data_IF_830328634482
#
_entry.id   IF_830328634482
#
_cell.length_a   1.000
_cell.length_b   1.000
_cell.length_c   1.000
_cell.angle_alpha   90.00
_cell.angle_beta   90.00
_cell.angle_gamma   90.00
#
_symmetry.space_group_name_H-M   'P 1'
#
loop_
_entity.id
_entity.type
_entity.pdbx_description
1 polymer ?
#
# COMPACT_ATOMS: atom_id res chain seq x y z
N UNK A 1 -24.97 -25.16 9.00
CA UNK A 1 -24.88 -23.56 9.13
C UNK A 1 -23.44 -23.29 8.00
N UNK A 2 -23.38 -22.47 6.80
CA UNK A 2 -22.62 -22.78 5.93
C UNK A 2 -21.16 -22.09 6.38
N UNK A 3 -20.10 -22.98 5.44
CA UNK A 3 -18.78 -22.85 6.13
C UNK A 3 -18.25 -21.49 5.76
N UNK A 4 -17.85 -20.73 6.58
CA UNK A 4 -17.12 -19.25 5.99
C UNK A 4 -16.08 -19.59 5.09
N UNK A 5 -16.26 -18.92 4.00
CA UNK A 5 -15.02 -18.76 2.89
C UNK A 5 -13.75 -18.26 3.73
N UNK A 6 -12.66 -19.13 3.33
CA UNK A 6 -11.39 -18.79 3.63
C UNK A 6 -10.79 -17.24 2.93
N UNK A 7 -9.78 -17.02 3.48
CA UNK A 7 -9.41 -15.83 3.23
C UNK A 7 -8.69 -15.68 1.98
N UNK A 8 -8.77 -16.82 1.84
CA UNK A 8 -7.97 -17.24 -0.07
C UNK A 8 -9.00 -17.63 -0.82
N UNK A 9 -10.03 -17.83 -0.54
CA UNK A 9 -11.45 -18.30 -1.25
C UNK A 9 -11.93 -17.23 -1.45
N UNK A 10 -12.13 -16.21 -0.85
CA UNK A 10 -12.54 -14.84 -0.48
C UNK A 10 -11.86 -14.18 -1.73
N UNK A 11 -10.10 -13.99 -1.36
CA UNK A 11 -9.61 -13.46 -2.39
C UNK A 11 -9.93 -13.83 -3.98
N UNK A 12 -9.61 -15.28 -4.18
CA UNK A 12 -10.19 -15.36 -5.60
C UNK A 12 -11.31 -15.60 -6.38
N UNK A 13 -12.48 -15.26 -5.65
CA UNK A 13 -13.53 -14.80 -5.89
C UNK A 13 -14.21 -13.53 -6.17
N UNK A 14 -13.12 -12.79 -5.88
CA UNK A 14 -13.66 -10.77 -5.66
C UNK A 14 -13.28 -10.38 -7.85
N UNK A 15 -14.18 -9.55 -7.60
CA UNK A 15 -14.20 -8.98 -9.17
C UNK A 15 -13.40 -7.16 -8.75
N UNK A 16 -13.20 -6.93 -9.79
CA UNK A 16 -12.63 -6.00 -9.90
C UNK A 16 -13.49 -4.79 -9.24
N UNK A 17 -13.26 -3.52 -8.79
CA UNK A 17 -13.86 -1.98 -8.83
C UNK A 17 -13.36 -1.40 -8.98
N UNK A 18 -13.50 -0.31 -9.73
CA UNK A 18 -13.16 0.90 -9.66
C UNK A 18 -13.11 1.96 -8.52
N UNK A 19 -12.14 2.07 -8.03
CA UNK A 19 -12.08 3.51 -7.18
C UNK A 19 -12.03 4.62 -7.19
N UNK A 20 -12.70 5.44 -7.12
CA UNK A 20 -12.23 6.93 -7.01
C UNK A 20 -12.19 7.69 -6.06
N UNK A 21 -10.91 8.04 -6.34
CA UNK A 21 -10.48 8.70 -4.73
C UNK A 21 -10.70 10.41 -4.91
N UNK A 22 -11.04 10.87 -3.70
CA UNK A 22 -11.60 11.96 -3.35
C UNK A 22 -10.33 13.09 -3.97
N UNK A 23 -10.10 13.92 -4.69
CA UNK A 23 -9.26 15.06 -4.55
C UNK A 23 -9.50 16.02 -3.48
N UNK A 24 -8.40 16.51 -2.80
CA UNK A 24 -8.23 17.10 -1.97
C UNK A 24 -7.00 17.95 -2.63
N UNK A 25 -7.63 19.77 -2.77
CA UNK A 25 -6.01 20.66 -3.73
C UNK A 25 -5.38 20.80 -2.11
N UNK A 26 -5.52 20.95 -0.91
CA UNK A 26 -4.75 20.81 -0.27
C UNK A 26 -3.96 20.00 0.27
N UNK A 27 -3.53 18.79 -0.44
CA UNK A 27 -2.78 17.66 0.36
C UNK A 27 -2.13 17.03 -1.10
N UNK A 28 -0.78 17.07 -1.23
CA UNK A 28 0.28 16.29 -1.72
C UNK A 28 -0.26 14.79 -2.03
N UNK A 29 -1.13 14.10 -0.89
CA UNK A 29 -1.13 12.79 -0.98
C UNK A 29 -2.07 12.69 -0.15
N UNK A 30 -2.68 11.09 -0.25
CA UNK A 30 -3.89 10.64 1.11
C UNK A 30 -2.74 10.18 1.86
N UNK A 31 -2.92 9.90 3.28
CA UNK A 31 -2.43 9.32 4.26
C UNK A 31 -3.35 9.22 5.72
N UNK A 32 -3.31 7.89 5.62
CA UNK A 32 -4.88 7.27 6.73
C UNK A 32 -4.35 5.69 7.07
N UNK A 33 -5.03 5.20 8.20
CA UNK A 33 -5.71 4.11 8.40
C UNK A 33 -6.70 3.81 8.38
N UNK A 34 -6.80 2.19 8.28
CA UNK A 34 -8.33 1.89 8.06
C UNK A 34 -8.39 0.61 9.04
N UNK A 35 -9.36 0.44 9.53
CA UNK A 35 -9.96 -1.38 10.10
C UNK A 35 -10.25 -1.93 9.09
N UNK A 36 -10.49 -3.38 9.54
CA UNK A 36 -10.74 -4.51 8.62
C UNK A 36 -11.58 -5.35 9.02
N UNK A 37 -12.97 -5.71 8.66
CA UNK A 37 -13.37 -5.38 7.24
C UNK A 37 -13.53 -3.70 7.00
N UNK A 38 -13.53 -3.00 6.23
CA UNK A 38 -13.33 -1.59 6.21
C UNK A 38 -14.83 -1.50 5.14
N UNK A 39 -15.95 -1.01 5.10
CA UNK A 39 -17.07 -0.50 4.33
C UNK A 39 -16.16 0.00 3.32
N UNK A 40 -16.37 -0.53 1.91
CA UNK A 40 -16.14 -0.68 0.65
C UNK A 40 -14.50 -0.97 -0.32
N UNK A 41 -13.69 -1.59 1.22
CA UNK A 41 -12.47 -2.44 0.86
C UNK A 41 -12.27 -3.37 0.12
N UNK A 42 -12.34 -3.75 -1.23
CA UNK A 42 -12.37 -4.76 -1.90
C UNK A 42 -11.56 -5.13 -3.08
N UNK A 43 -11.61 -5.99 -3.99
CA UNK A 43 -10.75 -5.84 -4.94
C UNK A 43 -11.01 -4.95 -5.87
N UNK A 44 -9.89 -3.43 -5.50
CA UNK A 44 -9.98 -2.26 -6.44
C UNK A 44 -9.07 -1.66 -7.26
N UNK A 45 -9.35 -0.69 -7.71
CA UNK A 45 -7.79 -0.58 -9.11
C UNK A 45 -7.68 1.05 -9.02
N UNK A 46 -7.47 1.93 -8.49
CA UNK A 46 -6.92 3.30 -8.66
C UNK A 46 -6.38 3.95 -9.64
N UNK A 47 -5.95 5.08 -9.94
CA UNK A 47 -5.04 5.71 -10.97
C UNK A 47 -3.12 5.68 -10.00
N UNK A 48 -3.60 6.22 -8.74
CA UNK A 48 -2.42 6.49 -7.77
C UNK A 48 -1.96 5.15 -7.91
N UNK A 49 -0.45 5.50 -7.14
CA UNK A 49 0.64 4.67 -6.12
C UNK A 49 0.10 4.19 -4.86
N UNK A 50 -0.05 3.11 -4.29
CA UNK A 50 -0.09 2.94 -3.01
C UNK A 50 0.66 2.24 -1.66
N UNK A 51 0.93 2.92 -1.10
CA UNK A 51 2.20 2.23 -0.37
C UNK A 51 1.13 1.73 1.00
N UNK A 52 1.40 0.28 1.05
CA UNK A 52 1.00 0.20 1.92
C UNK A 52 1.42 -0.69 3.70
N UNK A 53 1.43 -0.57 4.21
CA UNK A 53 1.72 -1.22 6.00
C UNK A 53 0.54 -2.14 6.34
N UNK A 54 0.89 -3.51 6.29
CA UNK A 54 0.10 -3.93 7.24
C UNK A 54 0.42 -4.01 8.77
N UNK A 55 -0.37 -3.59 9.55
CA UNK A 55 -0.07 -3.65 10.97
C UNK A 55 -0.23 -4.83 12.13
N UNK A 56 -1.56 -5.21 11.60
CA UNK A 56 -1.96 -6.13 12.45
C UNK A 56 -2.88 -7.53 11.24
N UNK A 57 -2.75 -8.93 12.06
CA UNK A 57 -3.46 -10.04 11.51
C UNK A 57 -2.54 -10.66 9.95
N UNK A 58 -3.33 -11.19 9.54
CA UNK A 58 -2.73 -12.07 8.55
C UNK A 58 -4.27 -12.76 7.60
N UNK A 59 -3.15 -13.21 6.32
CA UNK A 59 -4.07 -13.40 5.55
C UNK A 59 -3.92 -13.60 4.27
N UNK A 60 -4.55 -13.76 3.08
CA UNK A 60 -4.28 -13.46 1.65
C UNK A 60 -4.42 -12.32 0.62
N UNK A 61 -3.44 -11.61 0.33
CA UNK A 61 -3.55 -10.78 -0.71
C UNK A 61 -3.84 -11.16 -2.29
N UNK A 62 -4.83 -10.51 -2.89
CA UNK A 62 -4.25 -10.16 -4.32
C UNK A 62 -4.44 -9.15 -5.08
N UNK A 63 -3.08 -9.06 -6.02
CA UNK A 63 -2.69 -8.09 -6.23
C UNK A 63 -2.69 -8.71 -8.43
N UNK A 64 -3.12 -8.14 -9.08
CA UNK A 64 -3.39 -8.67 -10.39
C UNK A 64 -3.81 -10.21 -10.68
N UNK A 65 -3.11 -10.76 -10.60
CA UNK A 65 -3.74 -12.20 -11.29
C UNK A 65 -2.82 -12.80 -10.01
N UNK A 66 -1.50 -12.24 -9.25
CA UNK A 66 -1.24 -13.21 -8.36
C UNK A 66 -2.23 -13.16 -6.86
N UNK A 67 -1.60 -14.56 -6.39
CA UNK A 67 -2.26 -14.44 -4.94
C UNK A 67 -1.50 -14.89 -3.79
N UNK A 68 -0.74 -14.46 -2.89
CA UNK A 68 -0.47 -14.79 -1.99
C UNK A 68 -0.43 -14.64 -0.75
N UNK A 69 0.61 -15.03 0.67
CA UNK A 69 0.14 -14.60 2.09
C UNK A 69 0.39 -13.29 2.37
N UNK A 70 0.11 -12.19 3.67
CA UNK A 70 0.58 -11.73 4.11
C UNK A 70 0.79 -12.31 5.79
N UNK A 71 1.38 -10.62 6.62
CA UNK A 71 1.41 -11.08 7.75
C UNK A 71 1.61 -9.60 8.10
N UNK A 72 1.27 -9.26 9.32
CA UNK A 72 1.68 -8.24 10.07
C UNK A 72 2.90 -7.92 10.41
N UNK A 73 3.29 -6.48 9.57
CA UNK A 73 5.06 -5.78 9.19
C UNK A 73 5.10 -5.84 7.88
N UNK A 74 4.01 -6.54 6.84
CA UNK A 74 4.71 -6.73 5.23
C UNK A 74 3.98 -5.27 5.00
N UNK A 75 5.23 -4.62 4.18
CA UNK A 75 5.28 -3.37 2.99
C UNK A 75 4.83 -3.70 1.93
N UNK A 76 4.64 -2.98 1.44
CA UNK A 76 4.47 -2.88 -0.27
C UNK A 76 3.94 -1.40 -1.07
N UNK A 77 4.26 -1.45 -2.23
CA UNK A 77 3.89 -0.46 -3.20
C UNK A 77 3.26 -1.07 -4.63
N UNK A 78 2.35 -0.68 -4.75
CA UNK A 78 1.60 -1.10 -6.03
C UNK A 78 1.03 0.16 -6.60
N UNK A 79 1.33 -0.22 -8.32
CA UNK A 79 1.49 1.08 -8.96
C UNK A 79 -0.03 1.46 -9.47
N UNK A 80 -0.01 2.47 -10.41
CA UNK A 80 -1.07 2.82 -10.71
C UNK A 80 -1.88 1.99 -11.80
N UNK A 81 -3.42 1.50 -11.63
CA UNK A 81 -3.90 1.17 -12.16
C UNK A 81 -3.95 -0.70 -12.06
N UNK A 82 -2.98 -0.70 -10.87
CA UNK A 82 -2.86 -2.05 -10.49
C UNK A 82 -3.39 -2.74 -9.66
N UNK A 83 -5.06 -3.64 -10.14
CA UNK A 83 -6.05 -4.17 -8.87
C UNK A 83 -5.58 -4.83 -7.93
N UNK A 84 -5.44 -4.16 -6.48
CA UNK A 84 -4.94 -5.42 -5.29
C UNK A 84 -6.15 -5.06 -4.20
N UNK A 85 -5.86 -6.17 -3.42
CA UNK A 85 -6.72 -5.94 -2.16
C UNK A 85 -6.23 -7.18 -1.20
N UNK A 86 -5.98 -6.67 0.21
CA UNK A 86 -5.79 -7.50 1.36
C UNK A 86 -6.25 -8.17 2.48
N UNK A 87 -7.17 -9.38 2.07
CA UNK A 87 -8.10 -10.21 2.68
C UNK A 87 -8.19 -10.87 4.39
N UNK A 88 -7.65 -10.45 4.91
CA UNK A 88 -7.81 -10.91 6.36
C UNK A 88 -8.61 -11.92 6.87
N UNK A 89 -7.80 -12.61 7.54
CA UNK A 89 -8.25 -14.22 8.23
C UNK A 89 -9.02 -13.34 9.65
N UNK A 90 -10.22 -13.61 9.68
CA UNK A 90 -11.37 -13.32 10.74
C UNK A 90 -11.62 -14.26 11.45
N UNK A 91 -11.80 -14.30 12.53
CA UNK A 91 -12.90 -14.74 13.28
C UNK A 91 -14.28 -14.33 13.15
N UNK A 92 -15.74 -14.86 13.70
CA UNK A 92 -16.33 -14.47 13.51
C UNK A 92 -17.27 -12.58 14.47
N UNK A 93 -17.59 -12.33 13.83
CA UNK A 93 -17.90 -10.97 13.73
C UNK A 93 -16.59 -9.74 14.20
N UNK A 94 -15.46 -10.15 14.08
CA UNK A 94 -13.95 -9.53 14.18
C UNK A 94 -13.65 -8.52 13.23
N UNK A 95 -13.33 -7.50 14.21
CA UNK A 95 -12.79 -5.93 13.26
C UNK A 95 -11.67 -6.37 14.17
N UNK A 96 -10.55 -5.69 12.67
CA UNK A 96 -9.24 -5.32 13.13
C UNK A 96 -8.75 -4.17 13.43
N UNK A 97 -8.85 -3.24 14.04
CA UNK A 97 -8.90 -1.33 14.27
C UNK A 97 -7.61 -1.22 13.64
N UNK A 98 -7.35 -0.31 12.99
CA UNK A 98 -6.18 0.40 12.55
C UNK A 98 -5.43 -1.10 11.70
N UNK A 99 -5.78 -1.30 11.26
CA UNK A 99 -4.70 -2.76 10.55
C UNK A 99 -3.92 -2.05 9.48
N UNK A 100 -4.21 -1.30 8.90
CA UNK A 100 -3.42 -0.56 7.94
C UNK A 100 -3.39 0.43 7.83
N UNK A 101 -1.61 1.06 7.70
CA UNK A 101 -1.46 2.39 6.94
C UNK A 101 -1.25 2.44 5.65
N UNK A 102 -2.04 3.10 4.92
CA UNK A 102 -2.28 3.07 3.29
C UNK A 102 -1.56 4.93 3.10
N UNK A 103 -0.82 5.25 1.90
CA UNK A 103 -0.62 6.27 1.32
C UNK A 103 -0.92 6.00 -0.14
N UNK A 104 -1.92 6.47 -0.60
CA UNK A 104 -2.06 6.98 -2.13
C UNK A 104 -1.48 8.45 -3.18
N UNK A 105 -0.63 8.54 -3.97
CA UNK A 105 -0.08 9.49 -4.15
C UNK A 105 -0.16 9.18 -6.00
N UNK A 106 -0.17 10.40 -6.62
CA UNK A 106 -0.31 10.36 -8.11
C UNK A 106 1.18 10.60 -8.76
N UNK A 107 1.49 9.96 -9.69
CA UNK A 107 2.80 10.04 -10.62
C UNK A 107 2.86 11.82 -11.03
N UNK A 108 1.77 12.23 -11.41
CA UNK A 108 1.63 13.43 -11.75
C UNK A 108 2.32 14.56 -10.86
N UNK A 109 1.92 14.10 -9.47
CA UNK A 109 2.21 14.80 -7.78
C UNK A 109 4.19 15.16 -8.44
N UNK A 110 4.36 13.89 -8.53
CA UNK A 110 6.06 13.71 -8.15
C UNK A 110 6.45 14.28 -10.05
N UNK A 111 5.99 14.42 -10.83
CA UNK A 111 6.91 14.72 -11.73
C UNK A 111 6.48 16.22 -11.89
N UNK A 112 5.71 16.80 -10.69
CA UNK A 112 5.79 18.40 -10.80
C UNK A 112 7.06 18.42 -9.77
N UNK A 113 6.90 17.75 -9.04
CA UNK A 113 8.12 18.17 -7.66
C UNK A 113 9.44 17.75 -8.32
N UNK A 114 9.68 16.90 -9.24
CA UNK A 114 11.00 16.05 -10.17
C UNK A 114 11.44 17.83 -11.03
N UNK A 115 10.37 18.68 -11.26
CA UNK A 115 10.83 19.76 -12.55
C UNK A 115 11.66 20.94 -11.40
N UNK A 116 11.46 21.03 -9.64
CA UNK A 116 12.32 21.53 -8.94
C UNK A 116 13.20 20.91 -8.18
N UNK A 117 12.73 19.51 -7.93
CA UNK A 117 13.78 18.62 -7.14
C UNK A 117 13.88 17.91 -8.30
N UNK A 118 15.58 17.92 -9.22
CA UNK A 118 15.86 16.63 -10.05
C UNK A 118 16.14 15.66 -9.21
N UNK A 119 16.82 15.29 -7.80
CA UNK A 119 16.88 14.37 -7.40
C UNK A 119 15.32 13.07 -7.35
N UNK A 120 14.50 13.65 -7.39
CA UNK A 120 13.12 12.77 -7.50
C UNK A 120 13.53 11.71 -8.56
N UNK A 121 13.84 11.71 -9.53
CA UNK A 121 14.46 11.14 -10.30
C UNK A 121 14.83 9.59 -9.88
N UNK A 122 16.06 9.81 -8.64
CA UNK A 122 15.81 8.36 -8.33
C UNK A 122 15.03 7.64 -7.84
N UNK A 123 13.52 7.85 -8.15
CA UNK A 123 12.74 7.09 -7.92
C UNK A 123 11.79 6.47 -8.81
N UNK A 124 12.02 6.81 -10.08
CA UNK A 124 11.91 6.39 -11.35
C UNK A 124 11.79 4.76 -11.64
N UNK A 125 12.70 4.20 -11.28
CA UNK A 125 12.95 2.83 -11.22
C UNK A 125 11.85 2.01 -10.33
N UNK A 126 11.76 2.45 -9.37
CA UNK A 126 10.89 1.64 -8.07
C UNK A 126 9.47 2.19 -8.92
N UNK A 127 9.30 3.44 -9.18
CA UNK A 127 7.41 3.62 -9.83
C UNK A 127 7.19 2.90 -11.09
N UNK A 128 8.42 2.56 -11.86
CA UNK A 128 8.26 1.64 -13.07
C UNK A 128 8.33 0.09 -12.54
N UNK A 129 8.83 -0.05 -11.84
CA UNK A 129 8.70 -1.29 -10.92
C UNK A 129 7.72 -1.69 -10.49
N UNK A 130 6.95 -0.66 -9.94
CA UNK A 130 5.67 -1.07 -8.93
C UNK A 130 4.65 -1.66 -9.77
N UNK A 131 4.43 -0.75 -11.00
CA UNK A 131 3.87 -1.47 -12.39
C UNK A 131 3.41 -3.25 -11.76
N UNK A 132 4.14 -4.09 -11.05
CA UNK A 132 4.26 -5.08 -11.17
C UNK A 132 3.87 -5.32 -9.39
N UNK A 133 3.72 -4.31 -8.80
CA UNK A 133 3.64 -4.44 -7.72
C UNK A 133 5.04 -4.76 -6.39
N UNK A 134 5.05 -4.46 -5.84
CA UNK A 134 6.76 -4.99 -5.05
C UNK A 134 6.09 -5.12 -3.69
N UNK A 135 6.24 -6.44 -3.07
CA UNK A 135 6.07 -6.69 -1.30
C UNK A 135 7.88 -6.64 -1.25
N UNK A 136 8.48 -5.62 -0.15
CA UNK A 136 9.19 -5.86 0.37
C UNK A 136 9.58 -6.68 1.47
N UNK A 137 10.69 -6.92 1.86
CA UNK A 137 11.42 -8.18 3.35
C UNK A 137 12.18 -7.90 4.07
N UNK A 138 12.38 -8.30 4.69
CA UNK A 138 13.76 -7.60 6.05
C UNK A 138 13.50 -6.66 6.37
N UNK A 139 15.12 -6.51 5.98
CA UNK A 139 15.73 -5.10 6.46
C UNK A 139 14.96 -3.79 5.85
N UNK A 140 14.46 -3.75 4.39
CA UNK A 140 14.05 -2.71 3.76
C UNK A 140 12.35 -2.46 4.25
N UNK A 141 11.74 -3.46 4.80
CA UNK A 141 9.79 -3.77 5.08
C UNK A 141 10.02 -3.28 6.27
N UNK A 142 11.00 -3.80 7.21
CA UNK A 142 11.07 -3.22 9.08
C UNK A 142 11.36 -1.64 8.97
N UNK A 143 12.68 -1.55 8.25
CA UNK A 143 13.14 -0.05 8.09
C UNK A 143 11.48 1.26 7.56
N UNK A 144 11.17 0.88 6.56
CA UNK A 144 9.89 2.03 5.94
C UNK A 144 8.78 1.60 6.64
N UNK A 145 8.61 0.35 7.52
CA UNK A 145 7.31 -0.09 8.59
C UNK A 145 7.81 1.16 9.45
N UNK A 146 8.55 1.57 10.19
CA UNK A 146 9.52 1.92 11.39
C UNK A 146 8.87 3.29 10.82
N UNK A 147 8.71 3.90 9.75
CA UNK A 147 8.12 5.26 9.79
C UNK A 147 6.83 5.44 9.49
N UNK A 148 6.00 4.31 8.24
CA UNK A 148 4.77 4.35 7.69
C UNK A 148 4.12 4.21 9.93
N UNK A 149 4.51 3.31 10.78
CA UNK A 149 3.74 3.04 11.52
C UNK A 149 3.18 4.53 12.47
N UNK A 150 4.26 5.59 11.93
CA UNK A 150 4.04 6.90 12.86
C UNK A 150 3.73 8.06 11.74
N UNK A 151 3.88 7.74 10.58
CA UNK A 151 3.51 8.74 9.62
C UNK A 151 2.36 9.33 9.74
N UNK A 152 1.23 8.99 10.09
CA UNK A 152 -0.26 9.80 10.61
C UNK A 152 0.02 10.54 11.37
N UNK A 153 0.92 10.85 12.40
CA UNK A 153 1.07 11.63 13.71
C UNK A 153 1.56 12.59 12.96
N UNK A 154 2.05 12.91 11.90
CA UNK A 154 2.50 14.17 11.30
C UNK A 154 1.76 14.83 10.23
N UNK A 155 2.03 16.08 10.23
CA UNK A 155 0.84 16.79 9.25
C UNK A 155 2.13 17.57 8.10
N UNK A 156 1.65 18.20 7.33
CA UNK A 156 2.32 19.46 6.35
C UNK A 156 3.49 18.79 5.67
N UNK A 157 4.76 19.56 5.87
CA UNK A 157 6.65 19.00 5.17
C UNK A 157 6.44 18.26 6.07
N UNK A 158 6.35 17.71 7.37
CA UNK A 158 7.16 16.79 7.92
C UNK A 158 6.74 15.55 7.48
N UNK A 159 5.35 15.04 7.35
CA UNK A 159 4.63 14.01 6.22
C UNK A 159 5.15 14.16 5.11
N UNK A 160 5.41 15.27 4.25
CA UNK A 160 5.86 14.74 2.70
C UNK A 160 7.32 14.23 3.13
N UNK A 161 8.04 14.92 3.81
CA UNK A 161 9.41 14.18 3.92
C UNK A 161 9.80 12.75 4.47
N UNK A 162 8.70 12.54 5.52
CA UNK A 162 8.74 11.12 5.68
C UNK A 162 8.33 10.34 4.88
N UNK A 163 7.12 10.73 3.26
CA UNK A 163 7.04 9.79 2.50
C UNK A 163 8.52 9.65 1.56
N UNK A 164 9.29 10.81 1.53
CA UNK A 164 10.32 10.86 0.70
C UNK A 164 11.30 9.86 1.22
N UNK A 165 11.40 9.41 2.56
CA UNK A 165 12.40 8.38 3.52
C UNK A 165 12.05 7.45 3.07
N UNK A 166 10.41 7.00 3.15
CA UNK A 166 9.82 5.92 3.10
C UNK A 166 10.30 5.45 1.18
N UNK A 167 10.07 6.39 0.38
CA UNK A 167 10.38 6.25 -1.21
C UNK A 167 12.07 6.04 -0.97
N UNK A 168 12.59 6.86 -0.75
CA UNK A 168 13.85 6.68 -0.57
C UNK A 168 14.35 5.31 0.11
N UNK A 169 13.82 4.64 0.92
CA UNK A 169 14.26 2.81 1.82
C UNK A 169 13.87 2.22 0.69
N UNK A 170 12.50 2.28 -0.19
CA UNK A 170 12.31 2.11 -1.08
C UNK A 170 12.81 1.41 -2.01
N UNK A 171 13.93 2.69 -2.86
CA UNK A 171 14.22 2.78 -4.48
C UNK A 171 15.49 1.96 -3.96
N UNK A 172 15.99 1.86 -2.36
CA UNK A 172 17.75 1.59 -2.54
C UNK A 172 17.56 0.15 -1.96
N UNK A 173 16.70 -0.58 -1.59
CA UNK A 173 16.03 -2.06 -1.16
C UNK A 173 16.69 -2.99 -2.08
N UNK A 174 17.83 -3.38 -2.24
CA UNK A 174 18.34 -4.77 -2.28
C UNK A 174 17.37 -5.87 -3.29
N UNK A 175 17.69 -6.30 -4.68
CA UNK A 175 16.58 -7.22 -5.07
C UNK A 175 16.24 -8.44 -4.58
N UNK A 176 17.28 -8.84 -3.38
CA UNK A 176 16.98 -10.26 -2.45
C UNK A 176 16.02 -9.64 -1.78
N UNK A 177 15.51 -8.40 -1.54
CA UNK A 177 14.12 -8.12 -0.26
C UNK A 177 13.01 -7.65 -1.06
N UNK A 178 13.09 -7.91 -2.66
CA UNK A 178 11.42 -7.69 -3.20
C UNK A 178 10.97 -8.37 -3.92
N UNK A 179 9.88 -8.74 -3.75
CA UNK A 179 8.94 -9.76 -4.32
C UNK A 179 7.84 -9.15 -5.57
N UNK A 180 8.21 -9.62 -6.58
CA UNK A 180 7.16 -8.90 -7.38
C UNK A 180 6.19 -9.55 -7.51
#
# INVERSE_FOLDING_TARGET
>A
MPKRSSSLERARSQEVTLEILPVNAFQSFRCFMHDYPAPGARYCVHIEYEIHLIRKGSGHYKIGDKIGKFKAGQVSIVGSRVPHDWVSDLRKNQIISDRDVVIQFSREWLEKVRKTIPEITDFEQLLDQAQRAIIFHDESSAAAGKILETITRYSGIEQVMKLMEVLLIMSRAPESEREY
#
